data_IF_797917828773
#
_entry.id   IF_797917828773
#
_cell.length_a   1.000
_cell.length_b   1.000
_cell.length_c   1.000
_cell.angle_alpha   90.00
_cell.angle_beta   90.00
_cell.angle_gamma   90.00
#
_symmetry.space_group_name_H-M   'P 1'
#
loop_
_entity.id
_entity.type
_entity.pdbx_description
1 polymer ?
#
# COMPACT_ATOMS: atom_id res chain seq x y z
N UNK A 1 -54.33 29.14 13.50
CA UNK A 1 -53.00 28.67 14.11
C UNK A 1 -52.59 27.41 13.91
N UNK A 2 -51.97 26.68 12.63
CA UNK A 2 -52.11 25.24 12.35
C UNK A 2 -50.36 25.26 12.53
N UNK A 3 -50.14 24.14 13.26
CA UNK A 3 -48.32 23.82 13.62
C UNK A 3 -47.82 23.03 12.00
N UNK A 4 -47.30 23.77 11.13
CA UNK A 4 -46.85 22.61 10.55
C UNK A 4 -45.54 21.84 10.87
N UNK A 5 -45.93 20.55 11.38
CA UNK A 5 -44.53 19.87 10.96
C UNK A 5 -44.30 19.33 10.09
N UNK A 6 -43.07 19.11 9.53
CA UNK A 6 -42.48 18.81 8.22
C UNK A 6 -41.98 17.18 8.51
N UNK A 7 -42.74 16.38 7.51
CA UNK A 7 -42.85 14.55 7.44
C UNK A 7 -41.38 14.63 7.23
N UNK A 8 -40.79 13.65 7.85
CA UNK A 8 -39.71 12.88 7.43
C UNK A 8 -39.56 12.12 6.14
N UNK A 9 -38.42 13.32 5.33
CA UNK A 9 -38.34 13.25 4.10
C UNK A 9 -36.70 12.76 3.81
N UNK A 10 -36.72 11.20 3.75
CA UNK A 10 -36.09 10.33 3.19
C UNK A 10 -34.91 10.88 2.57
N UNK A 11 -33.38 10.46 3.40
CA UNK A 11 -32.20 10.80 2.63
C UNK A 11 -31.92 8.96 2.49
N UNK A 12 -32.47 9.29 1.13
CA UNK A 12 -32.01 7.98 0.33
C UNK A 12 -30.95 6.95 0.32
N UNK A 13 -30.63 5.97 1.37
CA UNK A 13 -29.81 5.24 1.65
C UNK A 13 -28.22 5.76 0.34
N UNK A 14 -27.19 5.81 0.86
CA UNK A 14 -26.43 5.36 -0.46
C UNK A 14 -25.87 3.50 -0.15
N UNK A 15 -26.02 3.09 -1.48
CA UNK A 15 -25.40 1.82 -1.43
C UNK A 15 -25.86 0.81 -0.52
N UNK A 16 -26.95 -0.13 -1.36
CA UNK A 16 -27.54 -1.44 -0.52
C UNK A 16 -26.32 -2.62 -0.91
N UNK A 17 -25.44 -2.43 -1.63
CA UNK A 17 -24.62 -3.56 -2.16
C UNK A 17 -23.43 -3.65 -1.73
N UNK A 18 -23.17 -3.25 -0.42
CA UNK A 18 -21.62 -3.95 0.45
C UNK A 18 -21.87 -3.43 1.86
N UNK A 19 -22.32 -4.17 3.09
CA UNK A 19 -22.25 -3.88 4.35
C UNK A 19 -21.50 -2.54 4.66
N UNK A 20 -21.76 -1.79 5.05
CA UNK A 20 -20.79 -0.36 5.21
C UNK A 20 -19.68 -0.65 5.64
N UNK A 21 -18.57 -0.72 5.62
CA UNK A 21 -17.04 -1.05 6.28
C UNK A 21 -17.60 -0.45 7.65
N UNK A 22 -17.75 -1.00 8.59
CA UNK A 22 -16.90 -0.74 9.88
C UNK A 22 -15.71 -0.38 10.40
N UNK A 23 -15.60 1.18 10.71
CA UNK A 23 -14.47 1.42 11.19
C UNK A 23 -13.58 0.58 12.29
N UNK A 24 -13.24 -0.65 12.06
CA UNK A 24 -12.20 -1.04 12.86
C UNK A 24 -11.37 -0.26 13.86
N UNK A 25 -12.10 0.23 14.81
CA UNK A 25 -10.90 0.71 15.83
C UNK A 25 -9.97 0.12 16.04
N UNK A 26 -8.78 0.50 15.91
CA UNK A 26 -7.71 0.18 16.18
C UNK A 26 -7.26 0.39 17.95
N UNK A 27 -6.85 -0.46 18.33
CA UNK A 27 -6.33 -0.68 19.51
C UNK A 27 -5.50 0.87 19.99
N UNK A 28 -5.76 1.17 21.08
CA UNK A 28 -4.65 2.41 21.62
C UNK A 28 -2.88 1.85 21.39
N UNK A 29 -2.42 2.51 20.90
CA UNK A 29 -0.89 2.01 20.35
C UNK A 29 -0.25 1.86 22.31
N UNK A 30 -0.14 0.87 22.66
CA UNK A 30 0.47 0.62 23.80
C UNK A 30 1.89 0.39 23.69
N UNK A 31 2.75 1.68 24.78
CA UNK A 31 3.61 1.85 24.77
C UNK A 31 4.77 0.31 25.01
N UNK A 32 5.75 0.23 24.41
CA UNK A 32 6.65 -0.94 24.83
C UNK A 32 8.06 -0.40 24.77
N UNK A 33 9.11 -0.51 25.41
CA UNK A 33 10.54 -0.12 24.95
C UNK A 33 11.34 -1.05 24.75
N UNK A 34 12.20 -1.24 23.55
CA UNK A 34 13.47 -1.41 23.58
C UNK A 34 14.34 -0.92 22.56
N UNK A 35 15.40 -0.50 22.11
CA UNK A 35 16.58 -0.80 21.83
C UNK A 35 16.69 0.02 20.14
N UNK A 36 17.47 0.80 20.13
CA UNK A 36 18.22 1.29 18.58
C UNK A 36 17.36 2.17 17.51
N UNK A 37 18.49 3.58 17.33
CA UNK A 37 18.96 4.33 16.59
C UNK A 37 17.14 5.46 15.96
N UNK A 38 17.79 6.38 16.62
CA UNK A 38 16.54 7.47 16.19
C UNK A 38 16.37 7.58 14.61
N UNK A 39 14.98 6.90 14.96
CA UNK A 39 13.98 7.01 13.52
C UNK A 39 13.50 8.07 12.87
N UNK A 40 14.02 7.86 11.91
CA UNK A 40 13.33 9.35 11.08
C UNK A 40 12.32 9.18 9.89
N UNK A 41 11.37 10.05 10.21
CA UNK A 41 10.05 9.57 9.17
C UNK A 41 10.71 9.04 7.59
N UNK A 42 10.11 8.28 6.99
CA UNK A 42 10.55 7.31 5.63
C UNK A 42 10.15 8.67 4.59
N UNK A 43 10.69 9.54 4.09
CA UNK A 43 11.12 10.40 2.88
C UNK A 43 11.39 10.05 1.77
N UNK A 44 11.11 10.38 0.61
CA UNK A 44 11.92 9.65 -0.62
C UNK A 44 13.51 9.80 -0.47
N UNK A 45 13.86 11.27 0.21
CA UNK A 45 15.14 11.64 0.17
C UNK A 45 15.86 10.46 1.36
N UNK A 46 14.90 10.10 2.60
CA UNK A 46 15.83 9.69 3.48
C UNK A 46 15.75 7.72 3.30
N UNK A 47 14.67 7.18 2.34
CA UNK A 47 14.83 6.47 1.76
C UNK A 47 15.90 5.45 0.52
N UNK A 48 16.30 6.55 -0.19
CA UNK A 48 17.01 6.92 -1.08
C UNK A 48 18.45 6.35 -0.43
N UNK A 49 18.74 6.98 0.85
CA UNK A 49 19.80 6.56 1.55
C UNK A 49 19.85 4.93 2.35
N UNK A 50 19.19 4.38 2.57
CA UNK A 50 19.10 3.46 3.42
C UNK A 50 19.68 2.16 2.35
N UNK A 51 21.03 1.86 3.16
CA UNK A 51 21.60 0.62 2.47
C UNK A 51 21.87 0.11 3.60
N UNK A 52 22.41 -1.17 3.23
CA UNK A 52 23.11 -2.41 3.76
C UNK A 52 24.86 -1.49 4.34
N UNK A 53 24.96 -1.40 5.26
CA UNK A 53 26.57 -1.17 5.78
C UNK A 53 27.82 -2.30 5.06
N UNK A 54 29.16 -2.18 5.16
CA UNK A 54 29.79 -2.97 4.74
C UNK A 54 30.05 -3.95 5.92
N UNK A 55 30.21 -5.06 6.01
CA UNK A 55 30.67 -6.17 6.99
C UNK A 55 29.21 -6.67 7.84
N UNK A 56 28.09 -6.34 6.91
CA UNK A 56 26.82 -6.86 7.12
C UNK A 56 25.93 -7.36 5.72
N UNK A 57 25.17 -8.83 6.51
CA UNK A 57 24.07 -9.70 5.86
C UNK A 57 22.95 -8.66 5.14
N UNK A 58 22.76 -7.63 6.50
CA UNK A 58 21.37 -7.00 6.09
C UNK A 58 21.50 -5.80 7.40
N UNK A 59 20.44 -4.88 7.06
CA UNK A 59 20.05 -3.60 7.86
C UNK A 59 18.53 -3.22 7.72
N UNK A 60 17.89 -3.12 9.05
CA UNK A 60 16.42 -3.32 9.36
C UNK A 60 17.02 -1.49 9.24
N UNK A 61 15.52 -0.81 8.50
CA UNK A 61 15.29 0.60 8.81
C UNK A 61 13.27 0.56 9.25
N UNK A 62 13.38 1.16 10.08
CA UNK A 62 11.88 1.75 10.80
C UNK A 62 11.38 3.02 10.53
N UNK A 63 10.44 3.10 10.42
CA UNK A 63 9.59 4.36 10.30
C UNK A 63 9.23 4.81 11.34
N UNK A 64 9.28 6.21 11.47
CA UNK A 64 9.07 7.10 13.26
C UNK A 64 7.62 6.54 13.18
N UNK A 65 6.71 7.11 12.30
CA UNK A 65 5.42 7.51 12.48
C UNK A 65 4.27 6.60 11.74
N UNK A 66 4.53 5.18 11.30
CA UNK A 66 4.09 4.19 11.00
C UNK A 66 4.68 2.78 11.51
N UNK A 67 4.12 2.81 12.81
CA UNK A 67 5.00 1.67 13.98
C UNK A 67 4.29 0.64 13.01
N UNK A 68 6.01 -0.73 13.04
CA UNK A 68 6.18 -1.68 12.19
C UNK A 68 6.26 -1.46 11.03
N UNK A 69 5.98 -0.57 10.18
CA UNK A 69 6.44 -0.54 9.00
C UNK A 69 7.58 -0.28 8.72
N UNK A 70 8.56 -1.07 7.83
CA UNK A 70 10.49 -0.71 7.60
C UNK A 70 10.79 -0.87 6.27
N UNK A 71 12.18 -0.60 6.27
CA UNK A 71 12.63 -1.31 4.79
C UNK A 71 13.96 -2.09 5.41
N UNK A 72 13.59 -3.17 4.76
CA UNK A 72 15.08 -4.76 4.90
C UNK A 72 15.95 -3.87 3.70
N UNK A 73 17.45 -3.88 3.93
CA UNK A 73 18.39 -3.33 2.90
C UNK A 73 19.32 -4.84 3.61
N UNK A 74 19.68 -5.15 2.15
CA UNK A 74 20.68 -6.99 2.05
C UNK A 74 22.15 -6.18 1.54
N UNK A 75 23.25 -6.56 2.14
CA UNK A 75 24.51 -6.74 1.36
C UNK A 75 24.41 -6.33 -0.23
N UNK A 76 23.33 -7.33 -0.79
CA UNK A 76 23.27 -7.87 -2.51
C UNK A 76 22.45 -6.24 -3.25
N UNK A 77 22.07 -4.79 -2.12
CA UNK A 77 21.93 -3.88 -2.81
C UNK A 77 20.02 -3.86 -2.46
N UNK A 78 19.53 -5.11 -2.94
CA UNK A 78 17.85 -5.36 -2.64
C UNK A 78 17.58 -4.55 -1.16
N UNK A 79 16.49 -4.01 -1.73
CA UNK A 79 15.87 -2.98 -0.73
C UNK A 79 14.27 -3.94 -0.78
N UNK A 80 13.75 -4.57 0.56
CA UNK A 80 12.64 -4.16 0.65
C UNK A 80 11.59 -3.39 1.68
N UNK A 81 10.28 -3.03 1.70
CA UNK A 81 9.63 -2.88 2.77
C UNK A 81 9.30 -4.00 3.12
N UNK A 82 9.12 -3.78 4.22
CA UNK A 82 8.73 -4.58 5.38
C UNK A 82 7.34 -4.00 6.36
N UNK A 83 6.45 -5.09 6.87
CA UNK A 83 5.64 -4.47 8.06
C UNK A 83 6.11 -5.45 9.22
N UNK A 84 6.59 -5.34 10.48
CA UNK A 84 6.16 -6.00 11.76
C UNK A 84 4.95 -5.71 12.32
N UNK A 85 4.49 -7.00 12.72
CA UNK A 85 2.92 -7.12 13.74
C UNK A 85 3.17 -7.98 14.52
N UNK A 86 2.81 -7.92 15.63
CA UNK A 86 2.62 -9.28 16.91
C UNK A 86 1.07 -9.69 16.28
N UNK A 87 0.64 -11.00 15.91
CA UNK A 87 -0.25 -11.82 15.36
C UNK A 87 -1.40 -12.20 16.98
N UNK A 88 -2.32 -12.82 16.92
CA UNK A 88 -3.15 -12.75 18.05
C UNK A 88 -2.01 -13.81 19.66
N UNK A 89 -1.08 -14.92 18.90
CA UNK A 89 -0.55 -15.27 19.71
C UNK A 89 0.62 -14.44 20.63
N UNK A 90 0.39 -13.19 20.13
CA UNK A 90 1.80 -12.15 20.55
C UNK A 90 2.99 -12.50 20.04
N UNK A 91 2.86 -13.12 18.73
CA UNK A 91 4.13 -13.98 17.98
C UNK A 91 4.68 -12.78 17.05
N UNK A 92 5.46 -11.95 16.62
CA UNK A 92 6.41 -11.36 16.24
C UNK A 92 6.00 -11.62 14.78
N UNK A 93 5.57 -11.76 14.09
CA UNK A 93 5.56 -11.48 12.41
C UNK A 93 5.74 -10.48 11.85
N UNK A 94 7.23 -11.01 10.62
CA UNK A 94 7.51 -9.58 9.89
C UNK A 94 7.03 -10.43 8.13
N UNK A 95 6.12 -9.19 7.50
CA UNK A 95 5.71 -9.93 6.08
C UNK A 95 6.67 -8.71 5.25
N UNK A 96 7.45 -9.36 4.11
CA UNK A 96 7.53 -8.23 2.89
C UNK A 96 6.21 -7.71 2.13
N UNK A 97 6.57 -6.20 2.00
CA UNK A 97 5.50 -5.73 1.39
C UNK A 97 5.65 -5.52 0.10
N UNK A 98 6.89 -5.57 -0.28
CA UNK A 98 7.30 -5.47 -1.95
C UNK A 98 8.88 -5.00 -1.76
N UNK A 99 9.64 -5.52 -2.76
CA UNK A 99 10.60 -4.33 -3.57
C UNK A 99 10.62 -3.11 -3.46
N UNK A 100 11.37 -2.43 -3.39
CA UNK A 100 11.83 -1.51 -3.81
C UNK A 100 11.33 -0.81 -5.39
N UNK A 101 11.62 -2.17 -5.79
CA UNK A 101 11.35 -2.39 -7.80
C UNK A 101 9.46 -2.66 -7.68
N UNK A 102 9.28 -2.72 -7.03
CA UNK A 102 7.35 -2.63 -7.22
C UNK A 102 6.96 -2.39 -8.17
N UNK A 103 7.30 -1.21 -8.70
CA UNK A 103 6.48 -0.29 -9.71
C UNK A 103 6.64 -1.16 -11.00
N UNK A 104 7.82 -1.74 -11.34
CA UNK A 104 7.98 -2.25 -12.91
C UNK A 104 6.89 -3.69 -12.77
N UNK A 105 6.38 -4.47 -11.86
CA UNK A 105 5.80 -5.49 -10.97
C UNK A 105 4.32 -4.72 -10.85
N UNK A 106 3.93 -3.51 -10.39
CA UNK A 106 2.18 -2.84 -10.58
C UNK A 106 1.42 -2.58 -11.30
N UNK A 107 3.05 -1.99 -12.23
CA UNK A 107 2.61 -1.38 -13.78
C UNK A 107 1.18 -2.53 -14.42
N UNK A 108 2.01 -3.48 -14.72
CA UNK A 108 1.32 -4.26 -15.62
C UNK A 108 -0.02 -4.64 -14.91
N UNK A 109 -0.19 -4.32 -13.33
CA UNK A 109 -1.58 -4.74 -12.20
C UNK A 109 -2.29 -3.53 -12.51
N UNK A 110 -1.92 -2.73 -12.92
CA UNK A 110 -2.50 -1.07 -12.95
C UNK A 110 -3.26 -1.09 -13.81
N UNK A 111 -2.57 -1.46 -15.22
CA UNK A 111 -3.00 -1.57 -16.37
C UNK A 111 -4.16 -2.54 -16.80
N UNK A 112 -3.98 -3.67 -16.20
CA UNK A 112 -5.11 -4.68 -16.45
C UNK A 112 -6.15 -4.68 -15.32
N UNK A 113 -5.76 -3.73 -14.33
CA UNK A 113 -7.16 -2.77 -13.42
C UNK A 113 -7.88 -1.86 -14.84
N UNK A 114 -7.65 -1.52 -15.23
CA UNK A 114 -8.01 -0.35 -16.10
C UNK A 114 -8.53 -1.12 -17.61
N UNK A 115 -8.11 -2.05 -18.34
CA UNK A 115 -8.67 -2.81 -19.46
C UNK A 115 -9.77 -3.81 -18.76
N UNK A 116 -9.70 -4.06 -17.85
CA UNK A 116 -10.93 -5.57 -17.58
C UNK A 116 -11.67 -5.31 -16.13
N UNK A 117 -11.39 -3.98 -15.75
CA UNK A 117 -12.12 -3.68 -14.58
C UNK A 117 -12.57 -2.22 -14.14
N UNK A 118 -12.35 -1.30 -15.20
CA UNK A 118 -12.45 0.01 -15.34
C UNK A 118 -12.00 0.50 -14.57
N UNK A 119 -11.28 0.29 -13.20
CA UNK A 119 -10.25 1.02 -12.46
C UNK A 119 -9.53 1.69 -12.89
N UNK A 120 -9.55 3.37 -12.92
CA UNK A 120 -8.26 3.97 -13.39
C UNK A 120 -7.75 4.78 -11.78
N UNK A 121 -6.46 4.28 -11.63
CA UNK A 121 -6.11 4.36 -10.03
C UNK A 121 -4.45 4.75 -10.43
N UNK A 122 -4.03 5.35 -8.93
CA UNK A 122 -2.68 5.69 -8.66
C UNK A 122 -1.59 4.87 -8.34
N UNK A 123 -0.48 4.80 -8.60
CA UNK A 123 0.73 3.80 -8.09
C UNK A 123 0.42 3.06 -7.06
N UNK A 124 0.43 3.62 -5.81
CA UNK A 124 0.52 3.40 -4.57
C UNK A 124 -0.77 2.24 -4.30
N UNK A 125 -2.04 2.32 -5.18
CA UNK A 125 -2.71 1.35 -5.58
C UNK A 125 -2.53 0.04 -6.23
N UNK A 126 -1.83 0.58 -6.81
CA UNK A 126 -1.58 -0.73 -7.72
C UNK A 126 -0.25 -1.72 -7.18
N UNK A 127 0.25 -1.05 -5.87
CA UNK A 127 1.23 -1.60 -5.15
C UNK A 127 0.42 -2.47 -4.17
N UNK A 128 -0.21 -1.28 -3.35
CA UNK A 128 -1.16 -2.24 -2.66
C UNK A 128 -1.87 -3.83 -3.14
N UNK A 129 -1.90 -3.59 -3.73
CA UNK A 129 -3.09 -4.66 -5.25
C UNK A 129 -2.30 -5.60 -5.01
N UNK A 130 -0.67 -5.62 -5.63
CA UNK A 130 0.51 -6.23 -5.69
C UNK A 130 0.65 -7.10 -4.35
N UNK A 131 0.68 -6.16 -3.02
CA UNK A 131 0.65 -6.44 -1.87
C UNK A 131 -0.37 -7.83 -1.40
N UNK A 132 -1.36 -7.50 -1.59
CA UNK A 132 -2.74 -8.10 -1.36
C UNK A 132 -2.69 -9.56 -1.89
N UNK A 133 -2.06 -9.53 -3.41
CA UNK A 133 -2.44 -11.04 -4.18
C UNK A 133 -1.17 -11.86 -3.64
N UNK A 134 0.12 -10.95 -3.03
CA UNK A 134 1.04 -11.78 -2.60
C UNK A 134 0.70 -12.15 -1.40
N UNK A 135 0.00 -11.60 -0.50
CA UNK A 135 -0.84 -12.10 0.59
C UNK A 135 -1.96 -13.19 0.71
N UNK A 136 -2.49 -13.11 -0.36
CA UNK A 136 -3.36 -14.27 -0.89
C UNK A 136 -2.90 -15.48 -1.06
N UNK A 137 -1.92 -15.71 -1.63
CA UNK A 137 -0.81 -16.57 -2.19
C UNK A 137 -0.17 -17.19 -0.58
N UNK A 138 0.21 -16.32 -0.06
CA UNK A 138 1.16 -16.77 1.45
C UNK A 138 -0.31 -17.34 1.90
N UNK A 139 -1.25 -16.95 2.63
CA UNK A 139 -2.35 -17.26 3.55
C UNK A 139 -3.36 -18.91 2.66
N UNK A 140 -3.30 -18.42 1.14
CA UNK A 140 -3.65 -20.06 0.89
C UNK A 140 -5.27 -19.62 0.88
N UNK A 141 -6.10 -20.50 0.01
CA UNK A 141 -7.69 -20.23 -0.50
C UNK A 141 -8.16 -20.14 1.07
N UNK A 142 -9.60 -19.35 0.47
CA UNK A 142 -10.78 -19.21 1.74
C UNK A 142 -10.49 -17.73 2.59
N UNK A 143 -9.33 -17.26 1.89
CA UNK A 143 -8.92 -16.27 2.82
C UNK A 143 -9.47 -14.40 2.57
N UNK A 144 -10.53 -13.67 2.78
CA UNK A 144 -10.53 -12.14 2.53
C UNK A 144 -9.43 -11.46 3.09
N UNK A 145 -8.93 -10.57 2.02
CA UNK A 145 -7.80 -10.01 2.16
C UNK A 145 -8.47 -8.42 1.79
N UNK A 146 -8.03 -7.41 2.22
CA UNK A 146 -8.72 -6.30 2.40
C UNK A 146 -7.09 -5.44 2.03
N UNK A 147 -7.50 -4.30 0.97
CA UNK A 147 -6.39 -3.36 0.46
C UNK A 147 -7.37 -2.09 0.06
N UNK A 148 -5.99 -1.23 0.44
CA UNK A 148 -6.31 0.41 0.31
C UNK A 148 -6.38 0.56 -1.15
N UNK A 149 -7.34 1.42 -1.89
CA UNK A 149 -7.30 2.30 -3.08
C UNK A 149 -6.73 3.54 -3.26
N UNK A 150 -5.92 3.91 -2.76
CA UNK A 150 -5.46 5.06 -2.04
C UNK A 150 -6.09 6.39 -3.07
N UNK A 151 -5.70 6.80 -4.14
CA UNK A 151 -6.48 7.81 -5.11
C UNK A 151 -6.58 7.46 -6.51
N UNK A 152 -7.19 7.98 -7.59
CA UNK A 152 -7.42 7.72 -8.28
C UNK A 152 -6.64 8.12 -9.82
N UNK A 153 -6.05 7.51 -11.01
CA UNK A 153 -5.38 7.56 -11.98
C UNK A 153 -5.35 9.02 -12.65
N UNK A 154 -6.14 9.86 -12.43
CA UNK A 154 -6.24 11.01 -13.17
C UNK A 154 -4.60 12.00 -12.80
N UNK A 155 -4.49 12.32 -12.01
CA UNK A 155 -3.88 12.83 -10.95
C UNK A 155 -2.09 12.40 -11.86
N UNK A 156 -1.93 11.55 -12.20
CA UNK A 156 -0.76 10.72 -12.74
C UNK A 156 -0.34 10.47 -14.42
N UNK A 157 -1.53 11.47 -15.00
CA UNK A 157 -1.80 11.41 -16.24
C UNK A 157 -0.48 11.96 -16.84
N UNK A 158 0.17 12.71 -16.48
CA UNK A 158 1.91 13.07 -17.12
C UNK A 158 3.19 12.33 -16.75
N UNK A 159 2.67 11.04 -16.43
CA UNK A 159 3.44 10.31 -15.66
C UNK A 159 3.21 8.62 -15.61
N UNK A 160 2.06 8.20 -14.80
CA UNK A 160 2.20 6.85 -14.90
C UNK A 160 1.04 6.54 -15.59
N UNK A 161 0.85 7.44 -16.78
CA UNK A 161 -0.10 6.88 -18.22
C UNK A 161 0.48 8.02 -19.49
N UNK A 162 2.03 8.56 -19.85
CA UNK A 162 2.16 8.76 -20.25
C UNK A 162 3.34 8.11 -20.88
N UNK A 163 3.05 7.25 -22.77
CA UNK A 163 3.79 6.34 -23.00
C UNK A 163 5.53 6.91 -23.04
N UNK A 164 5.69 7.79 -23.24
CA UNK A 164 6.75 8.64 -23.48
C UNK A 164 7.91 8.77 -21.59
N UNK A 165 7.06 8.99 -21.61
CA UNK A 165 7.54 9.00 -19.81
C UNK A 165 7.67 7.58 -19.34
N UNK A 166 6.94 6.52 -19.54
CA UNK A 166 7.52 5.63 -19.39
C UNK A 166 8.48 4.77 -20.11
N UNK A 167 8.39 4.83 -21.36
CA UNK A 167 9.80 4.65 -22.06
C UNK A 167 10.87 5.04 -21.58
N UNK A 168 11.28 6.40 -21.18
CA UNK A 168 12.30 7.39 -20.61
C UNK A 168 12.70 6.70 -19.24
N UNK A 169 12.09 5.85 -18.61
CA UNK A 169 12.05 5.06 -17.38
C UNK A 169 12.46 3.98 -18.08
N UNK A 170 12.40 2.98 -18.77
CA UNK A 170 12.13 1.82 -19.08
C UNK A 170 11.23 0.73 -18.20
N UNK A 171 10.37 1.46 -18.20
CA UNK A 171 9.10 0.84 -17.57
C UNK A 171 8.16 -0.03 -18.89
N UNK A 172 6.63 -0.51 -17.79
CA UNK A 172 6.15 -1.60 -19.20
C UNK A 172 5.11 -0.09 -19.90
N UNK A 173 4.63 -0.55 -20.96
CA UNK A 173 3.82 0.31 -21.60
C UNK A 173 2.47 -0.45 -22.14
N UNK A 174 1.20 -0.74 -21.53
CA UNK A 174 -0.13 -1.14 -22.82
C UNK A 174 0.15 -0.99 -23.97
N UNK A 175 -0.66 -2.12 -24.71
CA UNK A 175 -0.85 -1.69 -26.18
C UNK A 175 -1.64 -0.58 -26.38
N UNK A 176 -2.63 -0.49 -25.72
CA UNK A 176 -3.44 0.73 -25.66
C UNK A 176 -2.81 2.07 -25.55
N UNK A 177 -2.13 2.26 -24.91
CA UNK A 177 -1.29 3.45 -24.99
C UNK A 177 -0.18 3.63 -26.18
N UNK A 178 -0.04 2.88 -26.90
CA UNK A 178 1.02 3.01 -28.13
C UNK A 178 0.47 3.81 -29.40
#
# INVERSE_FOLDING_TARGET
MSRHEPSASLARSASTLLPGAEAISLPPARNEKAGSTASAAFTKASVRKMYCPPGRDEKLFWDKECRGLGIRALASGRRSWIFQYRDEHKRTRRIVLGDLSSVEEALPVLFNLIEHEGLVLGGSSAINIVGAMRLARDLGPGKTIVTILADGGQRYQSKLFNPEFLRKKNLPTPRWME
#
